data_IF_024352893339
#
_entry.id   IF_024352893339
#
_cell.length_a   1.000
_cell.length_b   1.000
_cell.length_c   1.000
_cell.angle_alpha   90.00
_cell.angle_beta   90.00
_cell.angle_gamma   90.00
#
_symmetry.space_group_name_H-M   'P 1'
#
loop_
_entity.id
_entity.type
_entity.pdbx_description
1 polymer ?
#
# COMPACT_ATOMS: atom_id res chain seq x y z
N UNK A 1 -28.20 -59.09 -26.62
CA UNK A 1 -28.23 -58.63 -25.30
C UNK A 1 -26.81 -57.33 -24.71
N UNK A 2 -25.76 -59.15 -24.58
CA UNK A 2 -24.76 -58.68 -23.94
C UNK A 2 -23.65 -57.47 -24.80
N UNK A 3 -23.71 -57.49 -26.22
CA UNK A 3 -23.02 -56.84 -27.28
C UNK A 3 -23.42 -55.63 -27.17
N UNK A 4 -24.70 -55.26 -27.55
CA UNK A 4 -25.68 -54.46 -27.56
C UNK A 4 -25.86 -53.26 -26.51
N UNK A 5 -25.67 -53.61 -25.28
CA UNK A 5 -25.60 -52.89 -23.93
C UNK A 5 -23.96 -52.61 -24.17
N UNK A 6 -23.17 -53.05 -24.46
CA UNK A 6 -21.82 -52.73 -24.57
C UNK A 6 -21.68 -51.71 -25.65
N UNK A 7 -22.30 -52.20 -26.90
CA UNK A 7 -22.27 -50.67 -27.98
C UNK A 7 -23.07 -49.23 -27.26
N UNK A 8 -23.65 -49.51 -26.51
CA UNK A 8 -24.96 -48.33 -25.48
C UNK A 8 -24.42 -47.89 -24.91
N UNK A 9 -23.59 -48.12 -23.98
CA UNK A 9 -22.19 -47.81 -23.36
C UNK A 9 -21.12 -47.36 -23.67
N UNK A 10 -20.61 -47.35 -24.85
CA UNK A 10 -19.81 -46.93 -25.55
C UNK A 10 -20.31 -45.34 -26.22
N UNK A 11 -21.52 -45.58 -26.85
CA UNK A 11 -21.73 -44.02 -27.29
C UNK A 11 -22.33 -43.63 -25.92
N UNK A 12 -22.89 -43.68 -25.01
CA UNK A 12 -23.69 -42.82 -23.52
C UNK A 12 -21.58 -42.22 -23.03
N UNK A 13 -20.46 -43.44 -23.22
CA UNK A 13 -19.49 -42.69 -22.69
C UNK A 13 -18.73 -41.89 -23.79
N UNK A 14 -18.80 -41.61 -25.52
CA UNK A 14 -18.43 -40.15 -26.40
C UNK A 14 -19.16 -39.57 -26.14
N UNK A 15 -20.62 -39.54 -25.98
CA UNK A 15 -21.51 -38.24 -25.17
C UNK A 15 -20.72 -37.81 -24.27
N UNK A 16 -20.79 -38.36 -22.68
CA UNK A 16 -20.52 -37.29 -21.83
C UNK A 16 -18.80 -37.36 -22.20
N UNK A 17 -18.24 -38.01 -22.87
CA UNK A 17 -16.60 -37.16 -23.00
C UNK A 17 -16.80 -35.79 -23.93
N UNK A 18 -18.29 -35.33 -25.28
CA UNK A 18 -18.08 -34.20 -25.33
C UNK A 18 -18.90 -33.36 -24.49
N UNK A 19 -19.73 -34.12 -24.34
CA UNK A 19 -20.51 -32.93 -22.74
C UNK A 19 -19.28 -32.45 -21.76
N UNK A 20 -18.19 -33.04 -21.41
CA UNK A 20 -17.24 -32.31 -20.54
C UNK A 20 -16.65 -31.56 -21.45
N UNK A 21 -16.26 -31.97 -22.77
CA UNK A 21 -15.61 -31.04 -23.42
C UNK A 21 -16.31 -29.59 -23.78
N UNK A 22 -17.40 -29.82 -23.88
CA UNK A 22 -18.49 -28.42 -24.02
C UNK A 22 -18.60 -27.80 -22.92
N UNK A 23 -18.67 -28.36 -21.96
CA UNK A 23 -18.70 -27.64 -20.56
C UNK A 23 -17.19 -26.98 -19.92
N UNK A 24 -16.25 -27.46 -20.47
CA UNK A 24 -15.19 -27.23 -20.58
C UNK A 24 -14.42 -26.01 -21.34
N UNK A 25 -14.98 -25.82 -22.43
CA UNK A 25 -15.15 -24.69 -23.06
C UNK A 25 -16.02 -22.99 -22.28
N UNK A 26 -17.04 -23.77 -22.42
CA UNK A 26 -17.64 -22.74 -21.68
C UNK A 26 -17.59 -22.57 -19.88
N UNK A 27 -16.82 -22.72 -19.43
CA UNK A 27 -15.93 -22.69 -18.55
C UNK A 27 -14.59 -21.50 -19.02
N UNK A 28 -14.40 -21.53 -19.74
CA UNK A 28 -13.33 -20.67 -20.28
C UNK A 28 -13.74 -19.52 -20.63
N UNK A 29 -15.02 -19.56 -21.19
CA UNK A 29 -15.41 -17.88 -21.92
C UNK A 29 -16.03 -17.79 -20.51
N UNK A 30 -16.66 -18.37 -20.04
CA UNK A 30 -17.24 -17.67 -17.89
C UNK A 30 -15.86 -17.40 -17.55
N UNK A 31 -14.43 -17.77 -17.63
CA UNK A 31 -13.32 -16.77 -16.97
C UNK A 31 -13.04 -15.87 -17.74
N UNK A 32 -13.54 -15.77 -18.85
CA UNK A 32 -13.16 -14.58 -19.70
C UNK A 32 -14.12 -13.34 -19.55
N UNK A 33 -15.43 -13.79 -19.17
CA UNK A 33 -16.19 -12.80 -18.44
C UNK A 33 -16.08 -12.06 -17.07
N UNK A 34 -15.30 -13.22 -16.16
CA UNK A 34 -14.68 -12.52 -14.26
C UNK A 34 -13.77 -11.19 -15.00
N UNK A 35 -12.99 -11.11 -16.27
CA UNK A 35 -12.37 -10.49 -16.75
C UNK A 35 -13.00 -9.23 -16.64
N UNK A 36 -14.36 -9.19 -17.28
CA UNK A 36 -14.77 -7.59 -17.59
C UNK A 36 -15.45 -7.62 -16.21
N UNK A 37 -15.82 -8.04 -15.06
CA UNK A 37 -16.05 -7.45 -13.72
C UNK A 37 -14.41 -7.16 -13.36
N UNK A 38 -13.57 -7.37 -13.59
CA UNK A 38 -11.66 -5.95 -13.30
C UNK A 38 -12.22 -5.11 -14.37
N UNK A 39 -12.63 -5.05 -15.49
CA UNK A 39 -12.66 -3.79 -16.51
C UNK A 39 -13.60 -3.25 -15.98
N UNK A 40 -14.43 -3.32 -15.81
CA UNK A 40 -15.64 -2.20 -14.93
C UNK A 40 -15.24 -1.93 -13.93
N UNK A 41 -14.42 -2.52 -12.97
CA UNK A 41 -13.85 -1.64 -11.47
C UNK A 41 -12.87 -1.12 -12.25
N UNK A 42 -11.97 -1.49 -12.66
CA UNK A 42 -11.04 -0.30 -13.23
C UNK A 42 -11.78 0.86 -14.05
N UNK A 43 -12.75 0.69 -15.06
CA UNK A 43 -13.44 1.80 -15.93
C UNK A 43 -14.06 2.81 -14.61
N UNK A 44 -14.60 2.26 -13.73
CA UNK A 44 -15.36 2.70 -12.30
C UNK A 44 -14.15 3.82 -11.79
N UNK A 45 -13.48 3.37 -11.45
CA UNK A 45 -11.96 4.09 -10.86
C UNK A 45 -11.45 5.19 -11.79
N UNK A 46 -11.36 4.71 -13.54
CA UNK A 46 -10.85 5.76 -14.19
C UNK A 46 -12.02 7.12 -14.29
N UNK A 47 -13.03 6.74 -14.32
CA UNK A 47 -14.38 7.92 -14.43
C UNK A 47 -14.53 8.93 -13.14
N UNK A 48 -14.23 8.20 -11.77
CA UNK A 48 -13.24 8.41 -10.54
C UNK A 48 -12.58 9.68 -10.59
N UNK A 49 -11.38 9.13 -11.17
CA UNK A 49 -9.87 9.83 -11.28
C UNK A 49 -10.51 11.05 -12.64
N UNK A 50 -11.75 10.70 -13.39
CA UNK A 50 -11.89 11.57 -14.67
C UNK A 50 -12.88 13.58 -13.70
N UNK A 51 -13.46 12.75 -12.96
CA UNK A 51 -13.85 13.70 -11.99
C UNK A 51 -13.38 14.87 -11.05
N UNK A 52 -12.36 13.87 -10.40
CA UNK A 52 -11.17 14.65 -9.63
C UNK A 52 -10.36 15.45 -10.86
N UNK A 53 -9.76 15.24 -12.04
CA UNK A 53 -9.01 16.02 -12.86
C UNK A 53 -10.46 17.14 -13.14
N UNK A 54 -11.57 16.74 -14.08
CA UNK A 54 -12.74 17.98 -13.76
C UNK A 54 -12.57 18.75 -13.16
N UNK A 55 -12.84 18.38 -11.33
CA UNK A 55 -12.81 19.61 -10.58
C UNK A 55 -11.59 20.11 -10.33
N UNK A 56 -10.43 19.57 -10.83
CA UNK A 56 -8.99 20.32 -10.66
C UNK A 56 -9.05 21.45 -11.66
N UNK A 57 -9.53 21.43 -13.01
CA UNK A 57 -9.56 22.13 -14.10
C UNK A 57 -10.13 23.18 -14.13
N UNK A 58 -11.98 23.29 -13.20
CA UNK A 58 -12.86 24.18 -12.83
C UNK A 58 -12.44 25.15 -12.87
N UNK A 59 -11.10 25.64 -12.00
CA UNK A 59 -10.47 26.70 -11.69
C UNK A 59 -10.05 27.41 -13.47
N UNK A 60 -9.29 26.74 -14.07
CA UNK A 60 -8.66 26.73 -15.44
C UNK A 60 -10.14 27.42 -16.06
N UNK A 61 -11.28 26.97 -15.82
CA UNK A 61 -12.30 27.64 -16.71
C UNK A 61 -12.71 28.70 -16.43
N UNK A 62 -12.37 28.78 -15.13
CA UNK A 62 -12.84 30.67 -14.65
C UNK A 62 -11.80 31.87 -15.20
N UNK A 63 -10.40 31.28 -15.80
CA UNK A 63 -9.67 32.24 -16.26
C UNK A 63 -9.97 32.36 -17.61
N UNK A 64 -11.02 32.14 -17.99
CA UNK A 64 -11.94 32.66 -19.43
C UNK A 64 -12.33 33.61 -18.96
N UNK A 65 -13.01 33.72 -18.02
CA UNK A 65 -14.15 34.74 -17.11
C UNK A 65 -13.79 35.72 -16.90
N UNK A 66 -11.96 35.71 -16.50
CA UNK A 66 -10.88 36.73 -15.92
C UNK A 66 -10.17 37.12 -17.32
N UNK A 67 -9.98 36.59 -18.73
CA UNK A 67 -9.76 36.71 -19.82
C UNK A 67 -10.85 37.73 -20.54
N UNK A 68 -12.18 37.22 -20.08
CA UNK A 68 -13.11 38.24 -20.73
C UNK A 68 -13.80 39.47 -20.03
N UNK A 69 -13.34 39.54 -18.96
CA UNK A 69 -13.52 40.91 -18.04
C UNK A 69 -11.97 41.53 -18.23
N UNK A 70 -10.69 40.90 -18.52
CA UNK A 70 -9.93 41.57 -18.84
C UNK A 70 -10.05 42.35 -20.44
N UNK A 71 -10.41 41.58 -21.57
CA UNK A 71 -10.98 42.37 -22.71
C UNK A 71 -12.75 43.37 -22.49
N UNK A 72 -13.40 43.37 -21.85
CA UNK A 72 -13.77 44.50 -21.03
C UNK A 72 -13.23 45.95 -20.28
N UNK A 73 -12.58 45.23 -19.76
CA UNK A 73 -11.65 46.44 -19.13
C UNK A 73 -10.74 47.05 -20.45
N UNK A 74 -10.13 46.49 -21.01
CA UNK A 74 -9.35 47.05 -22.07
C UNK A 74 -10.63 47.65 -23.22
N UNK A 75 -11.70 47.44 -23.15
CA UNK A 75 -12.78 47.81 -23.98
C UNK A 75 -13.43 49.34 -23.64
N UNK A 76 -13.34 49.05 -22.30
CA UNK A 76 -13.73 50.43 -21.34
C UNK A 76 -12.71 51.45 -21.15
N UNK A 77 -11.37 51.09 -21.57
CA UNK A 77 -9.98 52.01 -21.66
C UNK A 77 -9.96 52.63 -22.66
N UNK A 78 -10.03 51.95 -23.98
CA UNK A 78 -10.36 52.56 -25.16
C UNK A 78 -11.69 53.46 -25.15
N UNK A 79 -12.64 53.17 -24.69
CA UNK A 79 -13.92 54.27 -24.38
C UNK A 79 -13.06 55.17 -23.64
N UNK A 80 -12.17 55.30 -22.77
CA UNK A 80 -11.81 56.40 -21.87
C UNK A 80 -11.22 57.66 -22.68
N UNK A 81 -10.90 57.01 -24.34
CA UNK A 81 -10.06 58.16 -25.33
C UNK A 81 -11.37 58.84 -26.22
N UNK A 82 -12.33 57.86 -25.98
CA UNK A 82 -13.65 58.87 -26.27
C UNK A 82 -14.33 59.51 -25.57
N UNK A 83 -14.20 59.36 -24.58
CA UNK A 83 -14.31 60.59 -22.64
C UNK A 83 -13.12 61.85 -23.06
N UNK A 84 -12.22 61.77 -23.27
CA UNK A 84 -11.35 62.63 -23.79
C UNK A 84 -12.10 63.94 -24.45
N UNK A 85 -11.88 63.64 -25.75
CA UNK A 85 -12.76 63.74 -26.76
C UNK A 85 -13.92 64.72 -26.43
N UNK A 86 -15.02 64.09 -26.04
CA UNK A 86 -16.13 65.00 -25.23
C UNK A 86 -16.01 65.42 -24.36
N UNK A 87 -15.53 65.45 -23.52
CA UNK A 87 -14.81 66.25 -22.64
C UNK A 87 -14.10 67.63 -23.04
N UNK A 88 -13.44 67.89 -23.93
CA UNK A 88 -12.97 68.46 -24.79
C UNK A 88 -14.00 69.53 -25.74
N UNK A 89 -15.21 68.93 -26.17
CA UNK A 89 -16.43 69.42 -26.58
C UNK A 89 -17.38 69.81 -25.62
N UNK A 90 -17.66 69.34 -24.26
CA UNK A 90 -18.17 69.94 -23.35
C UNK A 90 -17.69 71.13 -22.90
N UNK A 91 -16.12 70.82 -22.45
CA UNK A 91 -15.70 72.39 -22.55
C UNK A 91 -15.80 73.36 -23.32
N UNK A 92 -15.66 73.02 -24.72
CA UNK A 92 -15.92 74.05 -25.72
C UNK A 92 -17.75 74.53 -25.58
N UNK A 93 -18.47 73.91 -24.71
CA UNK A 93 -20.06 74.37 -24.89
C UNK A 93 -20.65 75.08 -23.46
N UNK A 94 -19.41 75.32 -23.03
CA UNK A 94 -20.07 75.70 -21.50
C UNK A 94 -19.15 76.80 -20.99
N UNK A 95 -19.54 78.38 -22.17
CA UNK A 95 -19.01 79.32 -21.83
C UNK A 95 -19.67 80.14 -21.22
N UNK A 96 -20.77 79.74 -20.54
CA UNK A 96 -21.39 80.50 -19.25
C UNK A 96 -21.60 80.41 -17.97
N UNK A 97 -21.48 81.34 -17.25
CA UNK A 97 -20.68 81.52 -16.07
C UNK A 97 -21.26 80.80 -14.48
N UNK A 98 -19.90 81.04 -13.48
CA UNK A 98 -20.50 80.10 -12.41
C UNK A 98 -20.31 78.89 -12.09
N UNK A 99 -21.21 78.11 -12.78
CA UNK A 99 -21.10 76.75 -12.73
C UNK A 99 -19.46 75.92 -13.18
N UNK A 100 -19.27 76.85 -14.25
CA UNK A 100 -17.93 76.62 -14.22
C UNK A 100 -16.62 76.48 -13.67
N UNK A 101 -16.98 77.21 -12.82
CA UNK A 101 -15.30 77.49 -11.73
C UNK A 101 -15.51 76.35 -11.19
N UNK A 102 -16.19 75.98 -10.72
CA UNK A 102 -16.23 74.87 -9.84
C UNK A 102 -16.18 73.79 -10.45
N UNK A 103 -16.72 73.48 -11.88
CA UNK A 103 -16.61 72.04 -12.43
C UNK A 103 -15.03 72.33 -12.98
N UNK A 104 -14.51 73.26 -13.74
CA UNK A 104 -13.05 73.58 -14.17
C UNK A 104 -12.18 73.30 -12.84
N UNK A 105 -12.70 73.60 -11.96
CA UNK A 105 -11.67 72.89 -10.74
C UNK A 105 -11.55 71.43 -10.47
N UNK A 106 -12.89 71.04 -10.44
CA UNK A 106 -12.80 69.37 -10.92
C UNK A 106 -12.51 69.24 -11.85
N UNK A 107 -12.39 69.72 -13.25
CA UNK A 107 -11.85 69.26 -14.26
C UNK A 107 -10.35 68.90 -14.10
N UNK A 108 -9.70 70.05 -13.64
CA UNK A 108 -8.18 70.02 -13.05
C UNK A 108 -7.85 69.33 -12.54
N UNK A 109 -8.73 69.44 -11.12
CA UNK A 109 -8.20 67.62 -9.92
C UNK A 109 -8.39 66.68 -11.23
N UNK A 110 -9.66 66.56 -11.66
CA UNK A 110 -9.75 65.03 -12.11
C UNK A 110 -8.48 64.94 -13.59
N UNK A 111 -8.36 65.66 -14.17
CA UNK A 111 -6.69 66.07 -15.08
C UNK A 111 -5.60 65.81 -14.25
N UNK A 112 -5.38 66.65 -13.17
CA UNK A 112 -4.16 66.09 -12.67
C UNK A 112 -3.92 65.06 -11.54
N UNK A 113 -5.06 64.25 -11.14
CA UNK A 113 -4.96 63.14 -10.82
C UNK A 113 -4.77 61.74 -11.84
N UNK A 114 -5.56 62.13 -13.16
CA UNK A 114 -5.43 61.26 -14.28
C UNK A 114 -4.04 61.10 -14.63
N UNK A 115 -3.59 62.91 -14.85
CA UNK A 115 -1.99 62.90 -15.40
C UNK A 115 -0.82 62.58 -14.32
N UNK A 116 -0.89 62.48 -12.60
CA UNK A 116 -0.28 61.81 -11.60
C UNK A 116 -0.39 60.45 -11.75
N UNK A 117 -1.50 59.65 -12.27
CA UNK A 117 -1.75 58.04 -12.78
C UNK A 117 -0.86 57.75 -14.26
N UNK A 118 -0.80 58.43 -14.84
CA UNK A 118 -0.40 58.80 -15.68
C UNK A 118 0.96 58.60 -15.93
N UNK A 119 1.67 59.69 -15.36
CA UNK A 119 3.13 60.09 -14.52
C UNK A 119 3.45 59.13 -13.57
N UNK A 120 2.42 58.63 -13.12
CA UNK A 120 2.87 57.53 -12.15
C UNK A 120 4.10 56.68 -12.27
N UNK A 121 5.16 56.79 -12.09
CA UNK A 121 6.22 55.71 -12.31
C UNK A 121 5.71 54.33 -11.64
N UNK A 122 5.21 54.37 -11.03
CA UNK A 122 4.43 52.90 -10.27
C UNK A 122 3.60 52.17 -11.84
N UNK A 123 2.67 53.12 -11.98
CA UNK A 123 1.62 52.95 -13.39
C UNK A 123 2.68 52.26 -14.77
N UNK A 124 3.86 53.11 -14.55
CA UNK A 124 4.69 52.75 -16.08
C UNK A 124 5.79 51.53 -15.28
N UNK A 125 6.54 51.36 -14.35
CA UNK A 125 6.77 50.46 -13.73
C UNK A 125 6.14 49.02 -13.84
N UNK A 126 4.85 49.03 -13.77
CA UNK A 126 3.52 47.95 -13.16
C UNK A 126 3.32 47.70 -15.07
N UNK A 127 3.32 48.50 -15.66
CA UNK A 127 3.48 47.80 -17.09
C UNK A 127 4.41 47.54 -18.20
N UNK A 128 5.83 48.11 -17.34
CA UNK A 128 6.58 47.37 -18.41
C UNK A 128 7.33 46.02 -17.47
N UNK A 129 6.85 45.57 -16.02
CA UNK A 129 6.61 44.23 -15.36
C UNK A 129 5.33 43.67 -16.01
N UNK A 130 4.21 44.14 -16.78
CA UNK A 130 4.14 42.87 -17.60
C UNK A 130 3.89 42.94 -18.86
N UNK A 131 4.45 43.71 -19.39
CA UNK A 131 5.50 43.46 -20.73
C UNK A 131 6.50 42.91 -20.31
N UNK A 132 7.41 42.68 -19.62
CA UNK A 132 8.29 41.81 -19.45
C UNK A 132 7.58 40.17 -19.25
N UNK A 133 6.70 40.44 -18.22
CA UNK A 133 6.03 38.96 -18.02
C UNK A 133 5.82 38.59 -18.93
N UNK A 134 4.68 39.12 -20.05
CA UNK A 134 4.77 38.79 -21.48
C UNK A 134 5.59 38.32 -22.33
N UNK A 135 6.81 39.26 -22.33
CA UNK A 135 8.19 38.81 -23.27
C UNK A 135 8.25 36.98 -22.42
N UNK A 136 8.33 37.09 -21.28
CA UNK A 136 9.08 36.01 -20.72
C UNK A 136 8.32 34.60 -20.92
N UNK A 137 6.66 35.05 -21.36
CA UNK A 137 5.55 33.93 -21.94
C UNK A 137 5.62 33.77 -22.71
N UNK A 138 6.14 34.87 -23.94
CA UNK A 138 6.13 35.15 -25.47
C UNK A 138 7.68 33.79 -25.61
N UNK A 139 8.11 33.62 -24.66
CA UNK A 139 9.53 32.75 -25.47
C UNK A 139 8.97 31.20 -24.84
N UNK A 140 7.88 31.06 -25.98
CA UNK A 140 6.99 29.30 -25.67
C UNK A 140 8.23 28.16 -25.54
N UNK A 141 9.65 28.67 -25.76
CA UNK A 141 10.56 27.73 -25.65
C UNK A 141 10.79 27.38 -23.95
N UNK A 142 10.88 28.91 -23.24
CA UNK A 142 11.17 28.57 -21.46
C UNK A 142 10.47 28.07 -21.11
N UNK A 143 8.77 28.46 -21.16
CA UNK A 143 7.76 27.49 -20.90
C UNK A 143 7.90 26.15 -21.37
N UNK A 144 8.02 25.59 -22.31
CA UNK A 144 8.83 24.40 -22.44
C UNK A 144 9.60 23.30 -21.28
N UNK A 145 10.46 24.46 -21.43
CA UNK A 145 11.81 23.87 -20.23
C UNK A 145 11.13 23.66 -19.16
N UNK A 146 10.37 24.98 -18.21
CA UNK A 146 9.80 24.48 -17.41
C UNK A 146 8.65 23.67 -16.88
N UNK A 147 8.12 23.71 -18.33
CA UNK A 147 7.19 21.97 -18.14
C UNK A 147 7.63 20.91 -17.82
N UNK A 148 9.21 20.76 -18.46
CA UNK A 148 9.99 19.87 -18.31
C UNK A 148 10.42 19.30 -17.38
N UNK A 149 10.86 20.33 -16.63
CA UNK A 149 11.61 20.52 -15.59
C UNK A 149 10.47 20.07 -14.16
N UNK A 150 9.68 20.30 -14.51
CA UNK A 150 7.80 20.36 -13.75
C UNK A 150 7.54 18.91 -13.97
N UNK A 151 7.78 18.58 -15.05
CA UNK A 151 7.44 16.86 -15.10
C UNK A 151 8.42 16.30 -14.27
N UNK A 152 10.04 16.40 -14.37
CA UNK A 152 10.94 16.42 -13.79
C UNK A 152 10.79 15.77 -12.75
N UNK A 153 10.47 16.71 -11.37
CA UNK A 153 10.13 17.25 -10.38
C UNK A 153 8.98 16.24 -10.10
N UNK A 154 8.05 15.99 -10.84
CA UNK A 154 6.80 15.05 -10.57
C UNK A 154 7.14 13.99 -10.67
N UNK A 155 8.33 13.43 -11.93
CA UNK A 155 9.21 12.15 -11.73
C UNK A 155 9.66 11.41 -10.33
N UNK A 156 10.41 12.64 -10.09
CA UNK A 156 11.22 12.71 -8.54
C UNK A 156 9.96 12.63 -7.17
N UNK A 157 9.29 13.55 -7.54
CA UNK A 157 7.90 12.65 -6.30
C UNK A 157 7.80 11.40 -5.91
N UNK A 158 7.15 11.09 -7.39
CA UNK A 158 7.29 9.65 -7.46
C UNK A 158 7.73 8.54 -6.89
N UNK A 159 9.18 8.58 -7.07
CA UNK A 159 10.29 7.73 -7.09
C UNK A 159 10.44 8.28 -4.67
N UNK A 160 10.06 9.12 -4.36
CA UNK A 160 10.20 9.85 -3.22
C UNK A 160 8.97 8.69 -2.49
N UNK A 161 7.62 9.07 -3.20
CA UNK A 161 6.52 7.83 -2.70
C UNK A 161 6.58 6.39 -2.62
N UNK A 162 7.46 6.17 -3.98
CA UNK A 162 7.75 4.83 -3.52
C UNK A 162 8.53 4.42 -2.45
N UNK A 163 9.66 5.18 -1.96
CA UNK A 163 10.45 5.01 -1.45
C UNK A 163 9.80 5.40 0.42
N UNK A 164 9.15 6.27 0.48
CA UNK A 164 8.14 6.50 1.71
C UNK A 164 7.38 5.05 1.83
N UNK A 165 6.47 4.23 0.73
CA UNK A 165 5.84 3.46 1.09
C UNK A 165 6.46 2.19 1.44
N UNK A 166 8.13 1.99 1.07
CA UNK A 166 8.67 1.20 1.12
C UNK A 166 9.45 0.80 2.73
N UNK A 167 9.72 2.56 2.86
CA UNK A 167 9.85 2.74 4.59
C UNK A 167 8.96 2.39 5.65
N UNK A 168 7.44 2.65 5.33
CA UNK A 168 6.28 2.39 6.17
C UNK A 168 6.34 1.12 5.80
N UNK A 169 6.64 0.07 5.02
CA UNK A 169 6.33 -1.53 5.34
C UNK A 169 7.50 -1.66 5.86
N UNK A 170 8.57 -0.78 6.11
CA UNK A 170 9.60 -1.93 6.80
C UNK A 170 9.46 -1.26 8.30
N UNK A 171 9.07 -0.35 8.71
CA UNK A 171 8.40 0.41 10.15
C UNK A 171 7.15 -0.55 10.80
N UNK A 172 6.11 -0.95 9.43
CA UNK A 172 5.36 -1.72 10.12
C UNK A 172 5.86 -3.09 10.35
N UNK A 173 7.04 -3.55 10.21
CA UNK A 173 8.06 -5.09 10.13
C UNK A 173 8.63 -4.54 11.66
N UNK A 174 9.16 -3.48 11.82
CA UNK A 174 10.22 -3.25 12.77
C UNK A 174 9.03 -3.52 13.94
N UNK A 175 8.00 -2.31 14.02
CA UNK A 175 6.81 -2.36 15.07
C UNK A 175 6.53 -3.60 15.21
N UNK A 176 6.29 -4.92 14.34
CA UNK A 176 5.72 -5.99 15.03
C UNK A 176 6.92 -7.04 15.31
N UNK A 177 8.12 -6.90 14.93
CA UNK A 177 9.23 -7.18 15.33
C UNK A 177 9.57 -6.79 17.36
N UNK A 178 9.32 -6.12 17.25
CA UNK A 178 9.61 -5.12 18.82
C UNK A 178 8.22 -5.45 19.80
N UNK A 179 7.22 -6.25 18.92
CA UNK A 179 5.85 -6.57 19.73
C UNK A 179 6.13 -8.45 19.87
N UNK A 180 7.07 -8.44 19.14
CA UNK A 180 7.11 -9.98 19.35
C UNK A 180 8.54 -9.68 20.70
N UNK A 181 9.50 -8.63 20.61
CA UNK A 181 10.79 -8.97 21.56
C UNK A 181 9.88 -8.73 22.72
N UNK A 182 8.57 -7.96 23.09
CA UNK A 182 8.38 -7.53 24.30
C UNK A 182 7.62 -9.16 25.10
N UNK A 183 6.37 -9.53 24.15
CA UNK A 183 6.09 -10.49 24.91
C UNK A 183 7.19 -12.10 24.98
N UNK A 184 8.00 -11.87 24.20
CA UNK A 184 9.59 -12.86 24.58
C UNK A 184 9.85 -12.32 25.90
N UNK A 185 9.97 -11.43 26.67
CA UNK A 185 10.66 -10.34 27.56
C UNK A 185 9.57 -10.68 28.35
N UNK A 186 8.35 -10.50 28.79
CA UNK A 186 6.89 -11.45 29.40
C UNK A 186 6.74 -12.54 29.75
N UNK A 187 7.21 -13.43 28.97
CA UNK A 187 7.07 -14.95 29.23
C UNK A 187 8.35 -15.12 29.44
N UNK A 188 9.87 -14.53 29.62
CA UNK A 188 10.93 -15.04 30.25
C UNK A 188 10.99 -14.49 31.72
N UNK A 189 10.64 -13.30 31.57
CA UNK A 189 9.72 -12.70 33.14
C UNK A 189 8.76 -13.67 33.78
N UNK A 190 7.99 -14.09 33.00
CA UNK A 190 7.28 -15.02 33.81
C UNK A 190 7.91 -16.32 34.41
N UNK A 191 8.29 -16.98 33.43
CA UNK A 191 9.19 -18.23 33.68
C UNK A 191 10.20 -18.09 34.78
N UNK A 192 11.23 -16.57 34.54
CA UNK A 192 11.94 -16.61 35.76
C UNK A 192 11.42 -16.14 36.98
N UNK A 193 10.58 -15.75 37.21
CA UNK A 193 9.65 -15.84 38.60
C UNK A 193 8.99 -17.07 39.04
N UNK A 194 8.65 -17.56 37.98
CA UNK A 194 7.97 -19.59 38.63
C UNK A 194 9.39 -19.93 39.13
N UNK A 195 10.54 -19.72 38.52
CA UNK A 195 11.67 -20.62 38.76
C UNK A 195 12.35 -19.91 40.11
N UNK A 196 11.86 -19.00 40.48
CA UNK A 196 12.16 -18.54 41.73
C UNK A 196 11.62 -18.75 42.71
N UNK A 197 10.08 -19.00 42.44
CA UNK A 197 9.01 -19.61 43.44
C UNK A 197 9.49 -20.89 43.59
N UNK A 198 9.96 -22.01 42.71
CA UNK A 198 10.19 -23.68 43.04
C UNK A 198 11.41 -23.33 43.67
N UNK A 199 12.22 -22.69 43.85
CA UNK A 199 13.69 -23.13 44.45
C UNK A 199 13.56 -22.48 45.77
N UNK A 200 12.99 -21.51 45.95
CA UNK A 200 12.18 -21.01 47.58
C UNK A 200 11.66 -22.38 47.89
N UNK A 201 10.97 -22.60 47.14
CA UNK A 201 10.15 -23.95 47.75
C UNK A 201 10.61 -25.24 48.07
N UNK A 202 11.95 -25.38 46.93
CA UNK A 202 12.91 -26.35 47.45
C UNK A 202 13.90 -26.10 48.44
N UNK A 203 13.83 -24.74 48.82
CA UNK A 203 15.18 -24.63 49.87
C UNK A 203 14.26 -24.37 51.05
N UNK A 204 12.81 -24.46 51.05
CA UNK A 204 12.15 -24.28 52.47
C UNK A 204 11.53 -25.98 52.70
N UNK A 205 11.73 -27.12 51.65
CA UNK A 205 11.70 -28.00 51.90
C UNK A 205 13.06 -28.68 52.69
N UNK A 206 13.98 -28.59 52.00
CA UNK A 206 15.46 -28.05 52.55
C UNK A 206 15.47 -28.20 54.19
N UNK A 207 14.98 -27.10 54.26
CA UNK A 207 14.86 -26.46 55.46
C UNK A 207 14.10 -26.58 56.66
N UNK A 208 13.13 -27.47 56.17
CA UNK A 208 12.00 -28.37 56.89
C UNK A 208 12.37 -29.94 57.28
N UNK A 209 13.53 -30.47 55.98
CA UNK A 209 13.78 -31.46 56.55
C UNK A 209 15.40 -31.71 57.37
N UNK A 210 16.03 -30.70 57.10
CA UNK A 210 17.39 -30.49 58.33
C UNK A 210 16.65 -30.36 59.48
N UNK A 211 15.72 -29.18 59.85
CA UNK A 211 14.88 -29.46 61.38
C UNK A 211 14.50 -30.55 61.29
N UNK A 212 13.82 -31.68 60.54
CA UNK A 212 13.33 -32.60 61.09
C UNK A 212 14.14 -33.80 61.52
N UNK A 213 15.16 -33.97 60.90
CA UNK A 213 16.35 -34.83 60.98
C UNK A 213 16.65 -34.94 62.46
N UNK A 214 17.03 -34.69 63.08
CA UNK A 214 17.31 -34.58 64.70
C UNK A 214 15.94 -36.08 65.65
N UNK A 215 15.44 -36.82 65.03
CA UNK A 215 14.75 -37.38 65.53
C UNK A 215 13.95 -39.00 64.55
N UNK A 216 15.05 -40.16 64.51
CA UNK A 216 14.76 -41.32 64.60
C UNK A 216 14.67 -41.92 63.20
N UNK A 217 15.56 -42.97 63.71
CA UNK A 217 16.43 -43.50 62.98
C UNK A 217 15.51 -44.84 62.46
N UNK A 218 15.72 -45.82 61.24
CA UNK A 218 14.93 -46.43 60.33
C UNK A 218 14.34 -47.60 60.50
N UNK A 219 13.14 -48.01 59.68
CA UNK A 219 12.53 -49.25 59.42
C UNK A 219 11.87 -49.20 58.36
N UNK A 220 12.57 -50.02 57.28
CA UNK A 220 12.32 -50.04 55.78
C UNK A 220 10.74 -50.31 55.75
N UNK A 221 10.45 -50.23 54.36
CA UNK A 221 9.91 -51.31 53.63
C UNK A 221 9.99 -50.87 52.13
N UNK A 222 10.56 -51.67 51.39
CA UNK A 222 10.53 -51.80 50.10
C UNK A 222 9.16 -51.09 49.18
N UNK A 223 9.16 -50.38 48.38
CA UNK A 223 7.79 -50.15 47.49
C UNK A 223 8.26 -49.29 46.22
N UNK A 224 8.59 -50.26 45.27
CA UNK A 224 9.19 -49.71 43.85
C UNK A 224 8.46 -48.48 43.67
N UNK A 225 9.32 -47.34 42.73
CA UNK A 225 8.28 -46.45 42.51
C UNK A 225 8.30 -46.93 40.97
N UNK A 226 7.09 -46.96 40.32
CA UNK A 226 6.57 -47.31 38.92
C UNK A 226 7.42 -45.92 38.41
N UNK A 227 7.90 -46.68 37.12
CA UNK A 227 8.54 -46.05 35.49
C UNK A 227 7.19 -45.25 35.74
N UNK A 228 7.05 -43.63 36.09
CA UNK A 228 6.33 -43.07 35.20
C UNK A 228 7.21 -42.64 33.93
N UNK A 229 6.69 -43.10 32.98
CA UNK A 229 7.33 -42.75 31.54
C UNK A 229 7.40 -41.40 31.19
N UNK A 230 8.83 -40.26 31.91
CA UNK A 230 9.11 -39.66 30.85
C UNK A 230 8.96 -39.67 29.29
N UNK A 231 7.71 -39.42 28.96
CA UNK A 231 7.33 -38.94 27.58
C UNK A 231 8.38 -38.20 26.66
N UNK A 232 10.03 -38.69 26.57
CA UNK A 232 10.57 -37.90 25.55
C UNK A 232 9.05 -37.67 24.52
N UNK A 233 8.65 -36.17 24.51
CA UNK A 233 8.02 -36.13 23.28
C UNK A 233 9.34 -36.44 22.13
N UNK A 234 8.80 -37.34 21.16
CA UNK A 234 9.27 -37.48 19.90
C UNK A 234 8.40 -36.36 19.60
N UNK A 235 9.19 -35.90 18.63
CA UNK A 235 8.73 -34.44 17.99
C UNK A 235 7.79 -35.41 17.08
N UNK A 236 6.97 -35.05 16.77
CA UNK A 236 4.94 -35.85 15.79
C UNK A 236 6.24 -35.54 13.96
N UNK A 237 6.39 -37.26 13.96
CA UNK A 237 7.20 -36.92 12.71
C UNK A 237 5.92 -36.80 11.55
N UNK A 238 5.84 -35.66 11.27
CA UNK A 238 5.38 -34.96 10.53
C UNK A 238 5.63 -34.99 9.18
N UNK A 239 5.17 -36.26 8.75
CA UNK A 239 4.49 -36.60 7.36
C UNK A 239 5.74 -36.07 6.14
N UNK A 240 6.74 -36.73 5.84
CA UNK A 240 7.44 -37.05 4.45
C UNK A 240 7.44 -35.52 4.04
N UNK A 241 8.33 -34.42 4.52
CA UNK A 241 8.75 -33.17 3.37
C UNK A 241 10.01 -34.01 3.18
N UNK A 242 10.37 -33.81 1.73
CA UNK A 242 11.49 -34.17 1.41
C UNK A 242 12.41 -33.16 1.77
N UNK A 243 14.23 -33.85 1.57
CA UNK A 243 14.97 -33.51 2.43
C UNK A 243 16.09 -32.39 1.42
N UNK A 244 15.18 -31.61 0.50
CA UNK A 244 16.21 -30.75 -0.28
C UNK A 244 15.11 -29.21 -0.26
N UNK A 245 15.72 -28.28 -0.79
CA UNK A 245 14.97 -26.89 -0.35
C UNK A 245 14.20 -26.59 -1.68
N UNK A 246 14.43 -27.10 -2.80
CA UNK A 246 13.90 -27.27 -4.06
C UNK A 246 12.57 -28.07 -3.87
N UNK A 247 12.55 -29.45 -2.98
CA UNK A 247 11.43 -30.29 -3.00
C UNK A 247 10.72 -29.74 -1.65
N UNK A 248 11.26 -29.08 -0.29
CA UNK A 248 10.09 -28.75 0.30
C UNK A 248 9.63 -27.38 -0.06
N UNK A 249 9.64 -26.22 -0.73
CA UNK A 249 9.17 -25.15 -1.47
C UNK A 249 8.57 -25.73 -2.63
N UNK A 250 8.87 -27.25 -3.54
CA UNK A 250 7.37 -27.52 -4.30
C UNK A 250 6.70 -28.01 -3.81
N UNK A 251 6.63 -28.72 -2.41
CA UNK A 251 5.51 -29.08 -2.01
C UNK A 251 4.91 -27.70 -1.43
N UNK A 252 5.40 -26.72 -0.92
CA UNK A 252 4.35 -26.27 -0.14
C UNK A 252 3.44 -25.13 -1.22
N UNK A 253 4.22 -25.16 -2.45
CA UNK A 253 3.58 -24.40 -3.73
C UNK A 253 2.38 -25.70 -4.15
N UNK A 254 2.45 -27.17 -4.06
CA UNK A 254 1.47 -28.19 -4.29
C UNK A 254 0.75 -27.59 -3.52
N UNK A 255 0.49 -27.20 -2.18
CA UNK A 255 -0.59 -27.25 -0.84
C UNK A 255 -0.91 -25.70 -1.16
N UNK A 256 -0.51 -24.46 -2.14
CA UNK A 256 -1.40 -23.59 -2.46
C UNK A 256 -2.46 -23.67 -3.24
N UNK A 257 -3.65 -24.08 -2.62
CA UNK A 257 -5.13 -24.56 -3.37
C UNK A 257 -6.28 -23.76 -2.77
N UNK A 258 -7.32 -23.82 -3.46
CA UNK A 258 -8.23 -22.80 -2.18
C UNK A 258 -9.09 -23.71 -1.94
N UNK A 259 -8.53 -25.10 -1.53
CA UNK A 259 -9.17 -26.76 -0.74
C UNK A 259 -8.11 -26.47 0.65
N UNK A 260 -7.22 -25.88 0.41
CA UNK A 260 -6.18 -25.83 1.95
C UNK A 260 -6.89 -25.22 2.49
N UNK A 261 -6.90 -25.64 4.34
CA UNK A 261 -7.09 -25.25 5.08
C UNK A 261 -6.20 -24.01 5.56
N UNK A 262 -6.18 -23.06 6.09
CA UNK A 262 -4.89 -21.68 6.48
C UNK A 262 -4.22 -22.63 7.42
N UNK A 263 -4.91 -22.82 8.18
CA UNK A 263 -4.18 -23.96 9.82
C UNK A 263 -3.50 -24.82 9.39
N UNK A 264 -3.53 -25.66 7.96
CA UNK A 264 -2.81 -27.35 7.08
C UNK A 264 -1.71 -26.44 6.16
N UNK A 265 -2.12 -25.26 5.66
CA UNK A 265 -0.74 -24.65 5.45
C UNK A 265 -0.04 -23.44 5.72
N UNK A 266 -0.79 -22.99 7.01
CA UNK A 266 0.51 -22.57 8.49
C UNK A 266 1.56 -23.83 9.16
N UNK A 267 0.68 -24.97 9.22
CA UNK A 267 1.77 -26.29 9.78
C UNK A 267 2.92 -26.61 8.51
N UNK A 268 2.24 -26.31 7.25
CA UNK A 268 3.12 -26.70 6.42
C UNK A 268 4.46 -25.85 6.19
N UNK A 269 4.07 -24.64 6.37
CA UNK A 269 4.71 -23.29 6.37
C UNK A 269 5.91 -23.46 7.78
N UNK A 270 5.47 -24.25 9.24
CA UNK A 270 6.14 -23.63 9.70
C UNK A 270 7.38 -25.41 10.20
N UNK A 271 6.80 -26.25 9.33
CA UNK A 271 7.36 -27.53 9.53
C UNK A 271 8.60 -27.44 8.14
N UNK A 272 8.21 -26.67 6.97
CA UNK A 272 9.41 -26.09 6.17
C UNK A 272 10.66 -25.46 6.60
N UNK A 273 9.82 -24.25 7.86
CA UNK A 273 10.91 -23.52 7.85
C UNK A 273 11.66 -24.30 9.35
N UNK A 274 11.45 -25.49 10.12
CA UNK A 274 12.11 -26.26 10.90
C UNK A 274 13.52 -26.94 10.14
N UNK A 275 12.53 -27.56 9.01
CA UNK A 275 13.35 -28.62 7.95
C UNK A 275 14.61 -27.77 7.35
N UNK A 276 14.26 -26.65 6.74
CA UNK A 276 15.24 -25.47 6.53
C UNK A 276 16.09 -24.81 7.25
N UNK A 277 15.75 -24.66 8.72
CA UNK A 277 16.80 -24.18 9.62
C UNK A 277 17.33 -25.31 9.98
N UNK A 278 17.42 -26.93 10.01
CA UNK A 278 18.43 -27.37 10.29
C UNK A 278 19.63 -27.68 8.73
N UNK A 279 18.74 -27.23 7.74
CA UNK A 279 19.62 -27.18 6.58
C UNK A 279 20.47 -25.83 6.44
N UNK A 280 20.33 -24.85 6.76
CA UNK A 280 20.70 -23.47 6.53
C UNK A 280 21.26 -23.18 8.19
N UNK A 281 22.67 -23.03 8.02
CA UNK A 281 23.42 -22.84 9.16
C UNK A 281 22.97 -21.02 9.46
N UNK A 282 22.55 -20.82 10.24
CA UNK A 282 21.62 -19.12 11.14
C UNK A 282 20.55 -18.80 10.74
N UNK A 283 20.30 -17.82 11.53
CA UNK A 283 18.78 -16.65 11.41
C UNK A 283 19.03 -16.46 10.40
N UNK A 284 18.18 -16.92 8.75
CA UNK A 284 18.27 -16.17 7.98
C UNK A 284 16.44 -14.96 7.87
N UNK A 285 16.90 -14.18 7.14
CA UNK A 285 15.20 -13.04 7.36
C UNK A 285 14.41 -13.80 6.37
N UNK A 286 14.41 -15.07 5.44
CA UNK A 286 13.40 -16.10 4.65
C UNK A 286 12.97 -16.67 5.62
N UNK A 287 13.46 -17.17 6.47
CA UNK A 287 13.13 -18.11 7.66
C UNK A 287 11.84 -17.53 8.76
N UNK A 288 12.24 -16.27 9.24
CA UNK A 288 11.46 -15.20 9.63
C UNK A 288 10.23 -14.92 9.32
N UNK A 289 10.08 -14.81 7.62
CA UNK A 289 9.03 -14.70 6.88
C UNK A 289 8.17 -16.20 6.48
N UNK A 290 8.82 -17.32 6.67
CA UNK A 290 7.80 -18.89 6.89
C UNK A 290 7.02 -18.32 8.18
N UNK A 291 8.02 -18.05 9.16
CA UNK A 291 6.96 -18.11 10.77
C UNK A 291 6.06 -16.93 11.37
N UNK A 292 6.10 -15.80 10.03
CA UNK A 292 5.21 -14.63 10.22
C UNK A 292 4.23 -15.15 9.21
N UNK A 293 4.41 -15.40 8.14
CA UNK A 293 3.31 -15.93 7.74
C UNK A 293 2.85 -17.49 7.85
N UNK A 294 2.95 -18.13 9.05
CA UNK A 294 2.59 -19.50 9.13
C UNK A 294 1.43 -18.71 10.36
N UNK A 295 1.89 -17.88 11.16
CA UNK A 295 1.25 -16.83 12.29
C UNK A 295 -0.18 -16.20 11.48
N UNK A 296 0.30 -15.82 10.62
CA UNK A 296 -0.98 -15.26 9.90
C UNK A 296 -1.98 -16.04 9.80
N UNK A 297 -1.62 -17.11 8.79
CA UNK A 297 -2.92 -18.37 8.52
C UNK A 297 -3.08 -18.47 9.93
N UNK A 298 -2.52 -18.82 10.82
CA UNK A 298 -3.01 -19.51 11.74
C UNK A 298 -3.98 -18.22 12.68
N UNK A 299 -4.06 -17.30 12.14
CA UNK A 299 -5.02 -16.60 13.07
C UNK A 299 -6.17 -16.70 12.27
N UNK A 300 -6.64 -17.48 11.18
CA UNK A 300 -7.63 -17.55 10.39
C UNK A 300 -8.50 -18.34 11.40
N UNK A 301 -9.92 -18.72 11.27
CA UNK A 301 -10.55 -19.88 12.07
C UNK A 301 -10.53 -20.83 11.51
N UNK A 302 -10.10 -21.81 12.32
CA UNK A 302 -9.67 -22.83 11.84
C UNK A 302 -10.14 -23.93 11.00
N UNK A 303 -11.40 -23.40 10.54
CA UNK A 303 -11.49 -23.97 8.91
C UNK A 303 -11.76 -23.04 8.19
N UNK A 304 -11.08 -22.13 8.17
CA UNK A 304 -10.81 -21.20 6.90
C UNK A 304 -10.14 -21.54 5.68
N UNK A 305 -10.56 -21.58 4.70
CA UNK A 305 -9.58 -21.89 3.61
C UNK A 305 -8.92 -20.55 3.21
N UNK A 306 -7.78 -20.65 2.02
CA UNK A 306 -6.91 -20.20 1.61
C UNK A 306 -8.03 -19.02 0.73
N UNK A 307 -8.11 -17.72 0.70
CA UNK A 307 -8.70 -17.08 -0.31
C UNK A 307 -7.26 -16.80 -1.21
N UNK A 308 -8.36 -15.94 -2.65
CA UNK A 308 -7.54 -15.81 -3.56
C UNK A 308 -6.17 -14.92 -3.57
N UNK A 309 -6.27 -13.74 -2.75
CA UNK A 309 -5.81 -13.25 -2.67
C UNK A 309 -4.36 -13.42 -1.75
N UNK A 310 -4.64 -14.25 -0.98
CA UNK A 310 -3.67 -15.63 0.28
C UNK A 310 -3.05 -15.79 -0.75
N UNK A 311 -3.76 -16.82 -1.73
CA UNK A 311 -3.02 -17.82 -2.28
C UNK A 311 -2.27 -17.11 -3.92
N UNK A 312 -2.06 -15.77 -4.44
CA UNK A 312 -1.61 -15.15 -4.79
C UNK A 312 -0.07 -14.30 -4.06
N UNK A 313 -0.52 -14.23 -2.97
CA UNK A 313 0.64 -13.73 -2.24
C UNK A 313 1.34 -14.87 -1.83
N UNK A 314 0.80 -15.91 -1.40
CA UNK A 314 1.80 -17.24 -0.91
C UNK A 314 2.45 -17.64 -2.43
N UNK A 315 1.86 -18.02 -3.66
CA UNK A 315 2.46 -18.44 -4.33
C UNK A 315 3.82 -17.36 -5.14
N UNK A 316 3.82 -16.20 -4.63
CA UNK A 316 4.79 -15.01 -4.88
C UNK A 316 5.79 -15.21 -4.03
N UNK A 317 5.22 -14.99 -2.96
CA UNK A 317 5.96 -15.13 -1.67
C UNK A 317 6.88 -16.68 -1.66
N UNK A 318 6.49 -17.52 -2.11
CA UNK A 318 7.33 -19.04 -1.89
C UNK A 318 7.93 -19.20 -2.77
N UNK A 319 8.21 -18.72 -4.49
CA UNK A 319 9.07 -18.07 -5.25
C UNK A 319 10.06 -17.56 -4.90
N UNK A 320 9.55 -16.19 -3.92
CA UNK A 320 10.95 -15.05 -3.81
C UNK A 320 11.77 -16.21 -2.96
N UNK A 321 10.80 -16.68 -1.93
CA UNK A 321 11.56 -17.57 -0.83
C UNK A 321 12.91 -18.38 -1.45
N UNK A 322 12.18 -19.26 -2.41
CA UNK A 322 12.45 -20.34 -2.99
C UNK A 322 14.81 -19.76 -3.48
N UNK A 323 14.52 -18.98 -4.45
CA UNK A 323 15.25 -18.11 -5.23
C UNK A 323 16.54 -17.71 -3.97
N UNK A 324 15.86 -16.54 -2.76
CA UNK A 324 16.93 -16.10 -1.95
C UNK A 324 17.23 -17.51 -0.87
N UNK A 325 16.91 -18.40 -0.55
CA UNK A 325 17.13 -19.68 0.30
C UNK A 325 18.41 -20.64 -1.10
N UNK A 326 18.20 -20.09 -2.08
CA UNK A 326 19.01 -21.14 -2.94
C UNK A 326 20.31 -20.19 -3.26
N UNK A 327 20.25 -18.77 -3.27
CA UNK A 327 21.25 -18.07 -3.34
C UNK A 327 22.70 -17.76 -1.41
N UNK A 328 21.88 -18.01 -0.53
CA UNK A 328 22.40 -18.23 0.91
C UNK A 328 22.77 -19.98 0.41
N UNK A 329 21.95 -21.08 0.13
CA UNK A 329 22.86 -22.41 0.08
C UNK A 329 24.41 -22.22 -0.96
N UNK A 330 24.02 -21.60 -1.89
CA UNK A 330 25.33 -21.33 -2.89
C UNK A 330 26.87 -20.44 -1.94
N UNK A 331 26.16 -19.88 -0.97
CA UNK A 331 27.02 -18.68 -0.46
C UNK A 331 27.95 -19.63 0.63
N UNK A 332 27.60 -20.40 1.58
CA UNK A 332 28.49 -21.52 2.31
C UNK A 332 28.98 -22.42 1.66
#
# INVERSE_FOLDING_TARGET
MADEDSAALGDIKKRVEEIVKEIGSLHKELKALDSVAEIKEKVDALSAELQEVQTKIEPVSQMKDFADSLNNISSNVEGTQDLGKKVDELAKSFKDTKAVDAVSKKVEEVHKVVTEVRDSKETEVIIKKIDEILIMMTDAKVLEKKLDDLQSYIAGFSEIEAKIEDLSTQFSETKEIVGIIVRQLDDIERKYNAAIDRVTEAADKIETAVATSESSAPRGEKKEPKKEAHEEKKKPSGKNLPSTIDSTMEFLMEMVTPQTEATAMANALEDARDVLTEMIEGSTPVLFQFGKKARELKSYPPTATLNENDIALLNKDLRNWTTKLKEMAKGT
#
